data_IF_649360206226
#
_entry.id   IF_649360206226
#
_cell.length_a   1.000
_cell.length_b   1.000
_cell.length_c   1.000
_cell.angle_alpha   90.00
_cell.angle_beta   90.00
_cell.angle_gamma   90.00
#
_symmetry.space_group_name_H-M   'P 1'
#
loop_
_entity.id
_entity.type
_entity.pdbx_description
1 polymer ?
#
# COMPACT_ATOMS: atom_id res chain seq x y z
N UNK A 1 1.80 7.45 45.45
CA UNK A 1 0.89 9.24 45.03
C UNK A 1 -0.53 9.06 46.22
N UNK A 2 -0.25 9.93 47.27
CA UNK A 2 -1.84 9.86 48.15
C UNK A 2 -2.73 10.86 47.40
N UNK A 3 -4.10 10.34 47.62
CA UNK A 3 -5.28 11.06 47.38
C UNK A 3 -4.70 13.01 47.58
N UNK A 4 -4.18 13.21 48.53
CA UNK A 4 -3.77 14.58 48.91
C UNK A 4 -3.04 15.18 47.76
N UNK A 5 -1.80 14.41 47.34
CA UNK A 5 -1.01 14.61 46.67
C UNK A 5 -2.04 15.35 45.34
N UNK A 6 -2.85 14.06 44.38
CA UNK A 6 -3.50 14.43 43.58
C UNK A 6 -4.79 15.84 43.99
N UNK A 7 -5.02 15.83 44.87
CA UNK A 7 -5.69 17.10 45.20
C UNK A 7 -4.92 18.38 45.18
N UNK A 8 -3.66 18.35 45.77
CA UNK A 8 -2.62 19.74 45.40
C UNK A 8 -2.45 20.45 44.21
N UNK A 9 -1.74 18.95 43.12
CA UNK A 9 -1.62 18.92 41.99
C UNK A 9 -2.98 19.40 41.22
N UNK A 10 -4.11 19.22 41.28
CA UNK A 10 -5.51 19.68 40.38
C UNK A 10 -5.97 21.28 41.38
N UNK A 11 -5.97 21.44 42.46
CA UNK A 11 -5.44 22.72 42.88
C UNK A 11 -4.45 24.08 42.12
N UNK A 12 -3.11 23.45 42.17
CA UNK A 12 -2.52 24.11 41.43
C UNK A 12 -2.11 23.66 39.64
N UNK A 13 -3.18 23.10 39.18
CA UNK A 13 -3.48 23.27 37.60
C UNK A 13 -3.43 24.72 37.22
N UNK A 14 -2.47 25.94 37.26
CA UNK A 14 -2.98 27.04 36.60
C UNK A 14 -3.49 26.80 35.29
N UNK A 15 -4.54 27.22 35.09
CA UNK A 15 -5.63 27.62 33.73
C UNK A 15 -4.19 28.69 33.25
N UNK A 16 -3.98 27.92 32.14
CA UNK A 16 -2.77 28.31 30.76
C UNK A 16 -3.61 30.35 30.12
N UNK A 17 -2.20 30.96 30.85
CA UNK A 17 -2.79 32.65 30.93
C UNK A 17 -3.21 32.65 28.81
N UNK A 18 -3.80 33.98 29.15
CA UNK A 18 -4.82 33.80 27.92
C UNK A 18 -4.09 33.97 26.91
N UNK A 19 -2.92 34.26 26.31
CA UNK A 19 -1.54 34.45 25.36
C UNK A 19 -0.98 33.30 25.09
N UNK A 20 -1.14 31.91 25.95
CA UNK A 20 -0.81 30.75 25.74
C UNK A 20 -1.47 29.87 25.59
N UNK A 21 -3.06 30.26 25.50
CA UNK A 21 -4.31 29.51 25.16
C UNK A 21 -4.76 30.24 23.42
N UNK A 22 -4.28 31.40 23.31
CA UNK A 22 -4.51 32.21 22.19
C UNK A 22 -3.54 31.36 21.11
N UNK A 23 -2.62 31.19 21.48
CA UNK A 23 -0.94 30.72 20.84
C UNK A 23 -1.81 29.38 20.49
N UNK A 24 -2.01 28.41 21.56
CA UNK A 24 -2.21 26.76 21.22
C UNK A 24 -3.05 26.70 20.26
N UNK A 25 -3.99 27.68 20.37
CA UNK A 25 -5.56 28.02 19.76
C UNK A 25 -5.17 28.20 18.19
N UNK A 26 -4.22 29.43 17.97
CA UNK A 26 -3.76 29.82 17.07
C UNK A 26 -2.84 28.25 16.06
N UNK A 27 -2.17 27.83 17.31
CA UNK A 27 -1.10 26.83 16.77
C UNK A 27 -2.11 25.84 16.21
N UNK A 28 -3.09 25.35 17.04
CA UNK A 28 -4.20 24.58 16.57
C UNK A 28 -5.16 24.76 14.89
N UNK A 29 -5.50 25.90 14.97
CA UNK A 29 -6.27 26.53 14.38
C UNK A 29 -5.86 26.64 12.80
N UNK A 30 -4.44 27.05 12.71
CA UNK A 30 -3.61 27.36 11.31
C UNK A 30 -2.91 26.39 10.52
N UNK A 31 -3.39 24.79 10.80
CA UNK A 31 -3.00 24.16 9.61
C UNK A 31 -3.57 24.45 8.35
N UNK A 32 -2.82 24.67 7.81
CA UNK A 32 -3.48 24.63 6.11
C UNK A 32 -4.31 23.50 5.63
N UNK A 33 -5.48 23.89 4.86
CA UNK A 33 -6.21 23.09 4.41
C UNK A 33 -5.82 21.84 4.12
N UNK A 34 -4.72 22.16 3.15
CA UNK A 34 -3.56 20.84 2.43
C UNK A 34 -3.71 19.85 3.04
N UNK A 35 -2.86 20.75 4.25
CA UNK A 35 -1.77 19.97 5.29
C UNK A 35 -3.05 18.80 6.01
N UNK A 36 -4.46 19.40 6.43
CA UNK A 36 -5.56 18.51 7.14
C UNK A 36 -5.95 17.28 6.02
N UNK A 37 -6.41 18.15 4.97
CA UNK A 37 -6.94 17.00 4.21
C UNK A 37 -5.80 15.99 3.89
N UNK A 38 -4.61 16.29 3.40
CA UNK A 38 -3.31 14.76 3.60
C UNK A 38 -3.24 14.29 4.50
N UNK A 39 -3.75 14.55 5.90
CA UNK A 39 -3.39 13.96 6.87
C UNK A 39 -4.69 12.90 7.06
N UNK A 40 -6.10 13.56 6.64
CA UNK A 40 -7.47 12.48 6.79
C UNK A 40 -6.98 11.48 5.59
N UNK A 41 -6.10 12.07 4.31
CA UNK A 41 -6.14 10.50 3.82
C UNK A 41 -5.19 9.57 4.30
N UNK A 42 -4.32 9.70 4.77
CA UNK A 42 -2.68 9.06 5.39
C UNK A 42 -3.59 8.67 6.66
N UNK A 43 -4.91 9.13 7.58
CA UNK A 43 -5.04 8.46 8.44
C UNK A 43 -5.93 7.38 8.17
N UNK A 44 -6.87 7.64 7.19
CA UNK A 44 -7.56 6.42 6.18
C UNK A 44 -6.92 5.13 5.70
N UNK A 45 -6.21 5.68 5.04
CA UNK A 45 -5.34 4.85 4.60
C UNK A 45 -4.66 3.30 5.66
N UNK A 46 -4.34 4.16 7.05
CA UNK A 46 -3.35 3.44 7.81
C UNK A 46 -4.32 2.95 8.80
N UNK A 47 -5.92 2.80 8.93
CA UNK A 47 -6.45 2.54 9.87
C UNK A 47 -7.68 1.49 8.85
N UNK A 48 -7.65 1.54 7.68
CA UNK A 48 -8.69 0.79 7.06
C UNK A 48 -8.57 -0.72 7.22
N UNK A 49 -9.13 -1.20 7.21
CA UNK A 49 -9.07 -2.86 8.03
C UNK A 49 -10.10 -3.64 7.75
N UNK A 50 -10.22 -4.69 7.40
CA UNK A 50 -11.77 -5.82 7.15
C UNK A 50 -12.45 -5.14 8.07
N UNK A 51 -12.40 -4.68 9.14
CA UNK A 51 -13.39 -4.51 10.48
C UNK A 51 -14.77 -3.28 9.74
N UNK A 52 -13.89 -2.47 9.28
CA UNK A 52 -13.90 -1.18 9.04
C UNK A 52 -14.22 -0.75 7.17
N UNK A 53 -13.90 -1.68 6.63
CA UNK A 53 -13.38 -1.26 5.09
C UNK A 53 -14.86 -0.64 4.51
N UNK A 54 -16.54 -1.06 4.89
CA UNK A 54 -17.38 -0.44 4.22
C UNK A 54 -17.07 0.93 4.30
N UNK A 55 -17.22 1.67 5.69
CA UNK A 55 -17.72 3.24 6.10
C UNK A 55 -16.44 3.75 4.96
N UNK A 56 -14.76 3.48 5.81
CA UNK A 56 -13.49 3.93 5.12
C UNK A 56 -13.61 3.95 3.57
N UNK A 57 -14.20 3.03 2.79
CA UNK A 57 -13.88 3.11 1.07
C UNK A 57 -15.51 4.12 0.52
N UNK A 58 -15.60 4.42 1.54
CA UNK A 58 -17.38 5.09 1.10
C UNK A 58 -16.37 6.98 1.52
N UNK A 59 -15.79 6.71 2.32
CA UNK A 59 -14.80 8.15 2.60
C UNK A 59 -14.02 8.13 1.47
N UNK A 60 -13.09 7.19 1.20
CA UNK A 60 -12.29 7.27 0.40
C UNK A 60 -12.62 7.85 -0.98
N UNK A 61 -13.72 7.29 -1.03
CA UNK A 61 -14.51 7.71 -2.38
C UNK A 61 -15.05 8.82 -2.79
N UNK A 62 -15.70 9.40 -2.10
CA UNK A 62 -15.94 10.85 -1.74
C UNK A 62 -14.34 11.99 -1.82
N UNK A 63 -13.43 11.27 -1.30
CA UNK A 63 -12.13 12.15 -1.29
C UNK A 63 -11.92 12.17 -2.72
N UNK A 64 -11.56 11.10 -3.26
CA UNK A 64 -11.45 10.45 -4.93
C UNK A 64 -11.92 11.36 -5.92
N UNK A 65 -13.65 11.51 -5.48
CA UNK A 65 -14.73 12.59 -6.54
C UNK A 65 -14.02 14.09 -5.98
N UNK A 66 -14.20 14.55 -5.13
CA UNK A 66 -14.20 15.86 -4.57
C UNK A 66 -12.89 16.45 -4.50
N UNK A 67 -11.48 16.02 -4.03
CA UNK A 67 -10.30 16.64 -3.88
C UNK A 67 -9.36 15.28 -4.05
N UNK A 68 -9.22 14.33 -5.01
CA UNK A 68 -8.47 13.65 -5.64
C UNK A 68 -7.17 14.60 -5.99
N UNK A 69 -5.94 14.60 -5.25
CA UNK A 69 -4.36 15.19 -6.32
C UNK A 69 -3.73 14.32 -6.50
N UNK A 70 -2.16 14.67 -7.28
CA UNK A 70 -1.85 14.20 -7.80
C UNK A 70 -0.46 13.29 -6.86
N UNK A 71 -0.54 14.59 -5.47
CA UNK A 71 0.69 14.29 -4.28
C UNK A 71 -0.11 13.02 -3.62
N UNK A 72 -1.60 12.53 -3.56
CA UNK A 72 -2.04 11.01 -2.79
C UNK A 72 -2.04 10.01 -4.04
N UNK A 73 -1.44 10.25 -5.31
CA UNK A 73 -0.82 9.12 -5.48
C UNK A 73 0.75 8.41 -5.08
N UNK A 74 1.46 9.32 -5.02
CA UNK A 74 2.48 8.73 -3.93
C UNK A 74 2.08 8.45 -2.69
N UNK A 75 1.31 8.84 -1.76
CA UNK A 75 1.03 8.34 -0.84
C UNK A 75 0.04 6.95 -0.44
N UNK A 76 -0.70 6.47 -1.45
CA UNK A 76 -1.21 5.30 -1.98
C UNK A 76 -0.44 4.54 -2.23
N UNK A 77 0.77 4.48 -3.11
CA UNK A 77 2.06 3.71 -3.79
C UNK A 77 2.90 3.08 -2.33
N UNK A 78 3.34 4.62 -1.83
CA UNK A 78 3.98 4.75 0.10
C UNK A 78 3.20 3.15 0.68
N UNK A 79 1.74 3.51 0.91
CA UNK A 79 0.94 2.58 1.65
C UNK A 79 1.00 1.14 1.56
N UNK A 80 0.78 0.84 -0.05
CA UNK A 80 0.92 -0.67 -0.97
C UNK A 80 2.17 -1.28 -0.96
N UNK A 81 3.29 -0.52 -0.83
CA UNK A 81 4.68 -1.25 -0.94
C UNK A 81 5.01 -1.99 0.56
N UNK A 82 4.35 -0.67 1.74
CA UNK A 82 5.35 -1.29 3.09
C UNK A 82 3.85 -2.11 3.35
N UNK A 83 2.36 -2.24 3.29
CA UNK A 83 1.87 -3.11 4.13
C UNK A 83 0.83 -4.20 2.94
N UNK A 84 1.74 -5.71 3.50
CA UNK A 84 0.80 -6.90 2.49
C UNK A 84 -0.27 -7.09 3.66
N UNK A 85 -0.59 -6.90 4.78
CA UNK A 85 -1.64 -7.14 5.05
C UNK A 85 -3.16 -7.28 4.75
N UNK A 86 -3.20 -5.75 3.89
CA UNK A 86 -4.67 -5.47 3.42
C UNK A 86 -4.72 -5.63 2.13
N UNK A 87 -4.09 -5.82 1.26
CA UNK A 87 -3.67 -5.56 -0.16
C UNK A 87 -4.86 -6.17 -1.24
N UNK A 88 -5.81 -6.55 -0.80
CA UNK A 88 -7.25 -6.62 -1.19
C UNK A 88 -7.90 -5.32 -1.43
N UNK A 89 -7.79 -4.79 -0.27
CA UNK A 89 -8.64 -2.94 0.10
C UNK A 89 -7.58 -2.54 -0.28
N UNK A 90 -6.48 -2.51 -1.06
CA UNK A 90 -5.88 -1.27 -1.58
C UNK A 90 -6.37 -1.90 -3.37
N UNK A 91 -6.84 -2.89 -3.51
CA UNK A 91 -7.17 -3.67 -5.07
C UNK A 91 -8.13 -2.66 -5.14
N UNK A 92 -9.28 -2.53 -4.26
CA UNK A 92 -10.36 -1.74 -3.93
C UNK A 92 -10.54 -0.35 -4.26
N UNK A 93 -9.38 0.08 -3.16
CA UNK A 93 -9.01 1.39 -3.54
C UNK A 93 -8.56 1.81 -4.67
N UNK A 94 -7.71 1.39 -5.34
CA UNK A 94 -7.32 1.55 -6.51
C UNK A 94 -8.22 1.27 -7.68
N UNK A 95 -9.41 0.55 -7.47
CA UNK A 95 -10.70 0.59 -8.97
C UNK A 95 -11.94 1.24 -8.52
N UNK A 96 -11.42 2.70 -7.51
CA UNK A 96 -11.74 3.77 -7.28
C UNK A 96 -11.61 4.84 -7.86
N UNK A 97 -10.36 5.02 -8.07
CA UNK A 97 -9.50 6.05 -9.16
C UNK A 97 -9.76 5.92 -10.25
N UNK A 98 -9.68 6.90 -11.41
CA UNK A 98 -9.37 7.07 -12.67
C UNK A 98 -8.59 6.42 -13.51
N UNK A 99 -8.64 5.71 -14.45
CA UNK A 99 -7.38 4.92 -14.94
C UNK A 99 -6.32 5.99 -15.19
N UNK A 100 -6.35 7.34 -15.27
CA UNK A 100 -4.98 8.17 -14.94
C UNK A 100 -4.34 8.15 -14.42
N UNK A 101 -4.77 8.18 -12.21
CA UNK A 101 -4.61 8.51 -11.77
C UNK A 101 -4.13 7.15 -11.19
N UNK A 102 -4.87 5.96 -10.79
CA UNK A 102 -4.39 4.26 -11.43
C UNK A 102 -3.01 3.89 -12.14
N UNK A 103 -3.09 4.70 -13.13
CA UNK A 103 -1.70 4.20 -13.70
C UNK A 103 -0.68 4.91 -12.98
N UNK A 104 -0.70 6.03 -12.83
CA UNK A 104 0.66 7.08 -11.86
C UNK A 104 0.67 5.79 -10.65
N UNK A 105 0.13 5.66 -9.69
CA UNK A 105 0.03 5.21 -8.80
C UNK A 105 1.23 3.39 -9.04
N UNK A 106 0.62 2.87 -10.03
CA UNK A 106 0.92 1.70 -10.39
C UNK A 106 2.77 1.42 -11.06
N UNK A 107 2.44 3.24 -11.44
CA UNK A 107 4.12 3.34 -12.39
C UNK A 107 4.56 3.69 -10.80
N UNK A 108 4.61 4.24 -9.73
CA UNK A 108 5.45 4.94 -8.95
C UNK A 108 5.74 3.53 -7.91
N UNK A 109 4.69 2.74 -8.07
CA UNK A 109 5.09 1.02 -7.48
C UNK A 109 6.33 0.59 -8.37
N UNK A 110 6.47 0.54 -9.66
CA UNK A 110 7.12 -0.05 -10.34
C UNK A 110 8.54 0.29 -10.54
N UNK A 111 8.67 1.70 -10.16
CA UNK A 111 9.77 2.69 -10.24
C UNK A 111 10.29 2.58 -9.14
N UNK A 112 9.55 2.72 -8.13
CA UNK A 112 10.03 2.71 -6.73
C UNK A 112 12.04 1.23 -6.14
N UNK A 113 12.59 2.23 -5.94
CA UNK A 113 13.58 1.00 -5.35
C UNK A 113 13.13 0.47 -4.05
N UNK A 114 13.03 -0.65 -4.26
CA UNK A 114 12.24 -1.34 -3.50
C UNK A 114 13.53 -2.48 -2.02
N UNK A 115 13.08 -2.22 -0.98
CA UNK A 115 13.94 -3.20 0.19
C UNK A 115 13.43 -4.72 -0.30
N UNK A 116 13.91 -5.72 0.70
CA UNK A 116 13.49 -6.90 -0.13
C UNK A 116 12.31 -7.98 0.79
N UNK A 117 12.05 -6.73 1.91
CA UNK A 117 10.61 -7.19 2.42
C UNK A 117 9.33 -6.50 1.54
N UNK A 118 9.87 -5.26 0.91
CA UNK A 118 8.99 -4.90 -0.09
C UNK A 118 8.78 -4.81 -1.46
N UNK A 119 10.01 -5.79 -2.02
CA UNK A 119 9.83 -7.07 -3.24
C UNK A 119 8.95 -7.75 -2.79
N UNK A 120 8.66 -8.81 -2.32
CA UNK A 120 8.02 -9.51 -1.64
C UNK A 120 6.55 -8.91 -1.70
N UNK A 121 6.57 -7.94 -0.81
CA UNK A 121 4.86 -7.00 -0.81
C UNK A 121 4.46 -6.90 -2.01
N UNK A 122 5.15 -5.95 -2.89
CA UNK A 122 4.93 -5.63 -4.35
C UNK A 122 4.50 -6.77 -4.87
N UNK A 123 5.23 -7.74 -4.76
CA UNK A 123 4.73 -8.95 -6.21
C UNK A 123 3.95 -9.75 -6.05
N UNK A 124 3.57 -9.93 -4.09
CA UNK A 124 1.95 -10.46 -3.98
C UNK A 124 1.00 -9.56 -3.91
N UNK A 125 0.88 -8.29 -3.92
CA UNK A 125 -0.13 -7.01 -4.61
C UNK A 125 0.22 -7.14 -6.13
N UNK A 126 0.80 -7.86 -6.95
CA UNK A 126 0.64 -7.79 -8.23
C UNK A 126 -0.25 -9.13 -8.95
N UNK A 127 -0.23 -10.26 -8.10
CA UNK A 127 -0.18 -11.68 -8.35
C UNK A 127 -1.67 -11.59 -8.22
N UNK A 128 -2.17 -10.77 -6.88
CA UNK A 128 -3.47 -10.60 -6.58
C UNK A 128 -4.25 -9.52 -7.57
N UNK A 129 -3.46 -8.31 -7.94
CA UNK A 129 -4.06 -7.30 -8.64
C UNK A 129 -4.49 -8.01 -10.40
N UNK A 130 -4.24 -8.93 -11.01
CA UNK A 130 -3.89 -10.30 -11.87
C UNK A 130 -5.25 -10.73 -11.73
N UNK A 131 -5.44 -11.77 -10.40
CA UNK A 131 -6.73 -12.31 -10.24
C UNK A 131 -7.68 -10.86 -10.14
N UNK A 132 -7.80 -10.49 -9.35
CA UNK A 132 -8.98 -9.81 -9.02
C UNK A 132 -9.22 -8.72 -10.48
N UNK A 133 -8.24 -8.53 -11.70
CA UNK A 133 -8.31 -7.43 -12.94
C UNK A 133 -8.91 -8.43 -13.89
N UNK A 134 -8.71 -9.77 -13.59
CA UNK A 134 -9.27 -11.16 -14.37
C UNK A 134 -8.45 -10.96 -16.29
N UNK A 135 -6.89 -10.78 -15.76
CA UNK A 135 -6.02 -10.48 -17.22
C UNK A 135 -5.76 -11.93 -17.54
N UNK A 136 -5.75 -12.15 -18.89
CA UNK A 136 -5.35 -13.15 -19.63
C UNK A 136 -3.94 -13.55 -19.54
N UNK A 137 -3.76 -14.46 -19.68
CA UNK A 137 -2.03 -15.05 -19.78
C UNK A 137 -1.34 -13.92 -20.77
N UNK A 138 -1.86 -13.40 -22.00
CA UNK A 138 -1.04 -13.16 -22.80
C UNK A 138 -0.66 -11.56 -22.19
N UNK A 139 -2.28 -11.00 -21.47
CA UNK A 139 -1.33 -9.33 -21.12
C UNK A 139 -0.60 -9.99 -19.89
N UNK A 140 -0.63 -10.93 -19.03
CA UNK A 140 0.38 -10.65 -18.48
C UNK A 140 1.59 -11.12 -18.43
N UNK A 141 2.20 -12.08 -19.75
CA UNK A 141 3.65 -11.91 -20.25
C UNK A 141 3.85 -10.80 -20.92
N UNK A 142 2.81 -10.08 -21.38
CA UNK A 142 3.14 -8.54 -22.02
C UNK A 142 3.43 -7.55 -20.93
N UNK A 143 2.94 -7.84 -19.82
CA UNK A 143 3.08 -6.76 -18.51
C UNK A 143 4.33 -7.28 -18.02
N UNK A 144 4.90 -8.31 -18.21
CA UNK A 144 6.20 -8.89 -17.38
C UNK A 144 7.31 -8.12 -17.98
N UNK A 145 6.78 -8.97 -19.62
CA UNK A 145 8.11 -8.45 -20.19
C UNK A 145 8.38 -6.79 -20.64
N UNK A 146 7.69 -6.13 -20.36
CA UNK A 146 7.19 -4.71 -20.61
C UNK A 146 7.14 -3.68 -19.37
N UNK A 147 7.21 -3.94 -17.91
CA UNK A 147 6.84 -3.20 -16.80
C UNK A 147 8.20 -4.27 -15.73
N UNK A 148 8.19 -5.62 -15.71
CA UNK A 148 8.76 -6.24 -14.82
C UNK A 148 10.41 -7.14 -14.95
N UNK A 149 10.40 -6.59 -16.52
CA UNK A 149 11.66 -7.85 -16.84
C UNK A 149 12.96 -7.93 -16.07
N UNK A 150 13.05 -6.33 -15.46
CA UNK A 150 14.61 -6.22 -14.71
C UNK A 150 14.19 -6.89 -12.92
N UNK A 151 12.93 -6.99 -13.03
CA UNK A 151 12.58 -6.92 -11.47
C UNK A 151 11.89 -8.38 -10.66
N UNK A 152 12.81 -9.59 -11.37
CA UNK A 152 12.91 -10.88 -10.92
C UNK A 152 12.43 -11.60 -9.66
N UNK A 153 13.06 -10.63 -8.60
CA UNK A 153 12.02 -10.96 -7.25
C UNK A 153 10.47 -10.42 -7.15
N UNK A 154 10.13 -9.42 -7.45
CA UNK A 154 9.03 -8.98 -8.14
C UNK A 154 8.18 -10.43 -8.61
N UNK A 155 8.72 -10.55 -9.85
CA UNK A 155 7.88 -11.86 -10.65
C UNK A 155 7.92 -12.80 -10.08
N UNK A 156 9.07 -13.31 -8.78
CA UNK A 156 9.00 -14.56 -8.40
C UNK A 156 7.51 -14.66 -7.30
N UNK A 157 7.53 -13.63 -6.55
CA UNK A 157 6.44 -13.57 -5.59
C UNK A 157 5.26 -13.34 -6.34
N UNK A 158 5.04 -12.48 -6.97
CA UNK A 158 4.10 -12.59 -7.69
C UNK A 158 3.57 -14.34 -8.10
N UNK A 159 4.50 -14.53 -8.63
CA UNK A 159 4.38 -15.82 -9.00
C UNK A 159 3.67 -17.27 -8.16
N UNK A 160 4.54 -16.89 -7.01
CA UNK A 160 4.08 -17.74 -5.37
C UNK A 160 2.75 -17.47 -5.39
N UNK A 161 2.17 -15.96 -5.49
CA UNK A 161 0.52 -15.16 -5.04
C UNK A 161 -0.57 -16.02 -6.06
N UNK A 162 -0.33 -16.32 -7.55
CA UNK A 162 -0.32 -16.56 -8.74
C UNK A 162 -0.57 -18.58 -8.28
N UNK A 163 -0.28 -19.01 -7.94
CA UNK A 163 0.42 -20.40 -8.04
C UNK A 163 -0.53 -20.82 -6.37
N UNK A 164 -0.69 -20.14 -5.75
CA UNK A 164 -1.37 -20.15 -4.64
C UNK A 164 -2.77 -20.09 -4.93
N UNK A 165 -3.39 -19.16 -5.91
CA UNK A 165 -4.72 -19.19 -6.03
C UNK A 165 -5.68 -19.80 -7.66
N UNK A 166 -4.44 -19.43 -8.53
CA UNK A 166 -4.57 -20.06 -9.73
C UNK A 166 -3.03 -20.30 -10.48
N UNK A 167 -2.68 -21.37 -10.58
CA UNK A 167 -1.36 -21.73 -11.11
C UNK A 167 -2.05 -21.39 -12.67
N UNK A 168 -2.52 -21.61 -13.49
CA UNK A 168 -3.18 -21.37 -14.77
C UNK A 168 -2.56 -20.14 -15.47
N UNK A 169 -2.46 -19.26 -14.51
CA UNK A 169 -2.29 -18.15 -14.95
C UNK A 169 -1.01 -17.38 -14.96
N UNK A 170 -0.01 -18.42 -14.85
CA UNK A 170 1.77 -18.58 -14.66
C UNK A 170 1.97 -18.66 -16.10
N UNK A 171 2.57 -17.72 -16.84
CA UNK A 171 3.14 -17.87 -18.08
C UNK A 171 4.62 -18.49 -18.10
N UNK A 172 4.55 -19.71 -18.68
CA UNK A 172 5.57 -21.16 -18.78
C UNK A 172 7.26 -20.46 -18.87
N UNK A 173 7.31 -20.22 -20.09
CA UNK A 173 7.87 -19.35 -20.75
C UNK A 173 8.89 -18.95 -19.59
N UNK A 174 8.16 -17.40 -19.30
CA UNK A 174 8.63 -16.81 -18.18
C UNK A 174 9.39 -17.46 -17.41
N UNK A 175 8.33 -18.53 -16.35
CA UNK A 175 8.81 -19.14 -15.06
C UNK A 175 10.43 -19.72 -15.90
N UNK A 176 10.42 -20.18 -16.42
CA UNK A 176 11.30 -21.32 -17.07
C UNK A 176 12.90 -20.47 -17.55
N UNK A 177 12.83 -18.70 -17.71
CA UNK A 177 13.43 -18.17 -17.94
C UNK A 177 14.31 -18.09 -16.31
N UNK A 178 13.35 -17.82 -15.33
CA UNK A 178 13.74 -17.14 -13.86
C UNK A 178 15.14 -18.05 -13.53
N UNK A 179 14.84 -19.50 -13.98
CA UNK A 179 15.51 -20.67 -13.70
C UNK A 179 17.02 -20.04 -14.14
N UNK A 180 17.27 -19.71 -14.99
CA UNK A 180 18.61 -19.06 -15.43
C UNK A 180 19.29 -17.74 -15.37
N UNK A 181 18.51 -16.92 -14.07
CA UNK A 181 18.91 -15.58 -13.94
C UNK A 181 20.09 -16.53 -11.45
N UNK A 182 20.83 -15.39 -11.83
CA UNK A 182 21.47 -15.20 -10.57
C UNK A 182 20.56 -14.59 -9.45
N UNK A 183 20.58 -15.50 -8.51
CA UNK A 183 19.26 -15.06 -7.56
C UNK A 183 19.91 -14.19 -6.28
N UNK A 184 19.33 -14.06 -5.70
CA UNK A 184 19.74 -13.42 -4.50
C UNK A 184 19.54 -14.27 -3.07
N UNK A 185 19.61 -14.44 -2.29
CA UNK A 185 19.27 -15.57 -0.92
C UNK A 185 17.97 -15.64 -0.67
N UNK A 186 17.49 -14.52 -0.34
CA UNK A 186 15.97 -14.61 -0.53
C UNK A 186 14.98 -14.33 -1.57
N UNK A 187 15.50 -14.02 -2.59
CA UNK A 187 14.97 -15.13 -4.06
C UNK A 187 14.87 -15.62 -3.94
N UNK A 188 15.80 -17.06 -4.11
CA UNK A 188 16.21 -17.92 -4.43
C UNK A 188 14.99 -19.16 -3.60
N UNK A 189 15.49 -18.09 -1.78
CA UNK A 189 14.03 -18.94 -0.67
C UNK A 189 12.82 -19.35 -1.84
N UNK A 190 12.38 -18.09 -2.27
CA UNK A 190 10.82 -17.59 -2.45
C UNK A 190 10.73 -18.56 -3.88
N UNK A 191 12.01 -18.51 -4.87
CA UNK A 191 11.81 -19.49 -5.83
C UNK A 191 11.35 -20.95 -5.56
N UNK A 192 12.34 -21.65 -4.58
CA UNK A 192 11.73 -22.89 -4.23
C UNK A 192 10.51 -23.21 -3.73
N UNK A 193 9.83 -21.99 -2.69
CA UNK A 193 8.53 -22.09 -2.82
C UNK A 193 7.54 -22.30 -3.51
N UNK A 194 8.15 -21.24 -5.03
CA UNK A 194 7.65 -21.25 -6.03
C UNK A 194 7.64 -22.65 -6.79
N UNK A 195 8.70 -23.19 -7.04
CA UNK A 195 8.53 -24.91 -7.56
C UNK A 195 7.80 -25.56 -6.57
N UNK A 196 7.63 -25.83 -5.19
CA UNK A 196 6.98 -26.62 -4.73
C UNK A 196 5.43 -26.41 -4.84
N UNK A 197 5.15 -25.46 -5.07
CA UNK A 197 3.75 -25.09 -5.26
C UNK A 197 3.39 -25.31 -6.66
N UNK A 198 4.28 -25.66 -7.71
CA UNK A 198 4.13 -25.47 -9.08
C UNK A 198 3.97 -27.31 -9.63
N UNK A 199 4.80 -28.32 -8.59
CA UNK A 199 4.27 -29.77 -8.40
C UNK A 199 2.96 -29.97 -8.25
#
# INVERSE_FOLDING_TARGET
>A
MSVEEVRMSYNHSVEPPEDIKILIKNLIEYFPKEVIEKRELLHLLNVISTQNKKPLLNEFNNIVKTRWKDEYNGMLSSIIIKQNLYTEIYIELLKKLKTEDRNKVINIILESNLESNEIKTVGSFFGKWIIQSNMSIENIEDYIEEKLKNRVGVIIYMFVSLASTNKDLIPMNIYKNINQDELTTNNLMAYYDLEELME
#
